data_IF_301581972636
#
_entry.id   IF_301581972636
#
_cell.length_a   1.000
_cell.length_b   1.000
_cell.length_c   1.000
_cell.angle_alpha   90.00
_cell.angle_beta   90.00
_cell.angle_gamma   90.00
#
_symmetry.space_group_name_H-M   'P 1'
#
loop_
_entity.id
_entity.type
_entity.pdbx_description
1 polymer ?
#
# COMPACT_ATOMS: atom_id res chain seq x y z
N UNK A 1 -12.74 -10.31 -38.46
CA UNK A 1 -12.62 -9.21 -39.67
C UNK A 1 -11.62 -9.81 -40.48
N UNK A 2 -10.51 -11.06 -40.59
CA UNK A 2 -9.74 -10.95 -41.54
C UNK A 2 -11.14 -11.86 -42.72
N UNK A 3 -12.07 -12.32 -42.45
CA UNK A 3 -12.72 -13.04 -43.38
C UNK A 3 -13.32 -12.37 -44.60
N UNK A 4 -13.65 -10.86 -43.60
CA UNK A 4 -14.64 -10.15 -44.36
C UNK A 4 -13.77 -9.05 -45.29
N UNK A 5 -12.81 -8.98 -44.97
CA UNK A 5 -11.50 -8.65 -45.49
C UNK A 5 -10.87 -8.81 -47.30
N UNK A 6 -10.88 -10.75 -46.39
CA UNK A 6 -10.02 -11.30 -47.72
C UNK A 6 -12.04 -11.71 -48.34
N UNK A 7 -12.66 -11.55 -48.19
CA UNK A 7 -14.31 -11.74 -49.56
C UNK A 7 -14.04 -10.05 -50.29
N UNK A 8 -14.03 -9.12 -49.62
CA UNK A 8 -14.00 -8.24 -50.28
C UNK A 8 -12.43 -7.86 -51.35
N UNK A 9 -11.61 -8.16 -51.34
CA UNK A 9 -10.57 -8.52 -51.97
C UNK A 9 -10.70 -9.36 -53.06
N UNK A 10 -11.11 -10.91 -52.65
CA UNK A 10 -11.54 -11.69 -53.98
C UNK A 10 -12.61 -11.10 -55.18
N UNK A 11 -13.77 -10.65 -54.36
CA UNK A 11 -14.31 -9.87 -55.34
C UNK A 11 -14.05 -9.11 -56.11
N UNK A 12 -12.95 -7.82 -55.62
CA UNK A 12 -12.51 -6.63 -56.96
C UNK A 12 -11.26 -7.51 -57.76
N UNK A 13 -11.01 -8.43 -57.51
CA UNK A 13 -10.05 -9.39 -57.91
C UNK A 13 -10.38 -10.34 -59.34
N UNK A 14 -11.67 -10.77 -58.62
CA UNK A 14 -12.95 -10.98 -60.20
C UNK A 14 -13.65 -10.07 -60.70
N UNK A 15 -13.20 -8.77 -60.53
CA UNK A 15 -13.73 -7.73 -61.14
C UNK A 15 -15.28 -7.52 -60.95
N UNK A 16 -15.74 -8.27 -59.82
CA UNK A 16 -17.25 -7.74 -58.90
C UNK A 16 -17.41 -6.96 -58.60
N UNK A 17 -16.10 -6.40 -58.29
CA UNK A 17 -16.33 -4.97 -57.18
C UNK A 17 -15.35 -4.08 -57.70
N UNK A 18 -15.93 -2.63 -58.02
CA UNK A 18 -15.06 -1.42 -58.73
C UNK A 18 -13.90 -1.29 -57.26
N UNK A 19 -12.90 -0.57 -57.55
CA UNK A 19 -11.83 0.21 -56.63
C UNK A 19 -12.43 0.90 -55.93
N UNK A 20 -13.61 1.56 -56.07
CA UNK A 20 -14.59 2.84 -55.10
C UNK A 20 -15.06 1.87 -54.17
N UNK A 21 -16.00 0.87 -54.57
CA UNK A 21 -16.53 -0.34 -53.76
C UNK A 21 -15.74 -1.11 -52.53
N UNK A 22 -13.91 -0.99 -52.94
CA UNK A 22 -13.49 -2.06 -52.39
C UNK A 22 -13.20 -0.90 -51.03
N UNK A 23 -12.50 0.06 -51.32
CA UNK A 23 -12.73 1.29 -50.53
C UNK A 23 -13.97 1.62 -49.36
N UNK A 24 -15.13 1.70 -50.08
CA UNK A 24 -15.89 1.72 -48.79
C UNK A 24 -16.08 1.06 -48.48
N UNK A 25 -15.86 -0.45 -48.49
CA UNK A 25 -16.42 -2.04 -48.11
C UNK A 25 -15.14 -1.77 -46.40
N UNK A 26 -14.38 -1.34 -47.20
CA UNK A 26 -12.81 -1.61 -46.22
C UNK A 26 -13.03 -0.36 -44.84
N UNK A 27 -13.51 0.90 -45.26
CA UNK A 27 -14.00 2.16 -44.61
C UNK A 27 -15.00 1.82 -43.47
N UNK A 28 -16.09 0.77 -43.99
CA UNK A 28 -17.02 0.50 -42.88
C UNK A 28 -16.52 -0.96 -41.98
N UNK A 29 -15.49 -1.25 -42.23
CA UNK A 29 -15.17 -2.62 -41.25
C UNK A 29 -14.30 -1.69 -40.54
N UNK A 30 -13.12 -0.94 -41.15
CA UNK A 30 -12.67 -0.04 -39.45
C UNK A 30 -13.14 0.90 -38.66
N UNK A 31 -14.60 1.36 -39.19
CA UNK A 31 -15.70 1.83 -38.47
C UNK A 31 -16.28 1.04 -37.66
N UNK A 32 -16.67 -0.18 -37.66
CA UNK A 32 -17.37 -1.30 -36.79
C UNK A 32 -16.04 -1.81 -35.84
N UNK A 33 -14.80 -1.62 -36.05
CA UNK A 33 -14.22 -1.49 -35.30
C UNK A 33 -13.70 -1.06 -33.69
N UNK A 34 -14.44 0.53 -34.31
CA UNK A 34 -13.81 2.14 -33.36
C UNK A 34 -15.17 1.60 -32.57
N UNK A 35 -16.47 1.36 -32.72
CA UNK A 35 -17.56 1.43 -31.77
C UNK A 35 -17.36 0.69 -30.66
N UNK A 36 -16.27 -0.41 -30.85
CA UNK A 36 -16.61 -1.48 -29.37
C UNK A 36 -15.30 -0.82 -28.22
N UNK A 37 -15.00 0.50 -28.56
CA UNK A 37 -14.11 0.96 -27.22
C UNK A 37 -14.52 1.87 -26.33
N UNK A 38 -15.78 2.33 -26.57
CA UNK A 38 -16.16 3.30 -25.53
C UNK A 38 -16.57 2.35 -24.16
N UNK A 39 -15.32 2.12 -23.57
CA UNK A 39 -15.26 1.59 -22.18
C UNK A 39 -15.64 2.91 -21.53
N UNK A 40 -16.84 2.87 -20.84
CA UNK A 40 -17.38 3.69 -20.01
C UNK A 40 -16.03 3.78 -18.89
N UNK A 41 -15.18 4.53 -18.78
CA UNK A 41 -14.75 4.73 -17.98
C UNK A 41 -15.30 4.95 -16.38
N UNK A 42 -15.68 4.39 -15.69
CA UNK A 42 -16.08 4.28 -14.37
C UNK A 42 -14.95 5.63 -13.87
N UNK A 43 -15.47 7.02 -13.91
CA UNK A 43 -14.67 7.81 -13.07
C UNK A 43 -14.87 7.61 -11.64
N UNK A 44 -13.95 6.77 -10.97
CA UNK A 44 -12.97 6.88 -9.53
C UNK A 44 -13.86 8.33 -9.00
N UNK A 45 -14.43 7.96 -7.77
CA UNK A 45 -14.93 9.26 -6.91
C UNK A 45 -13.69 9.96 -6.63
N UNK A 46 -13.97 11.07 -6.90
CA UNK A 46 -13.29 12.44 -6.42
C UNK A 46 -13.35 12.43 -5.19
N UNK A 47 -12.12 12.16 -4.27
CA UNK A 47 -12.13 12.23 -3.27
C UNK A 47 -11.99 14.22 -2.93
N UNK A 48 -12.78 14.06 -1.63
CA UNK A 48 -12.95 15.79 -1.63
C UNK A 48 -11.78 16.31 -0.84
N UNK A 49 -10.62 15.45 -0.44
CA UNK A 49 -9.38 15.63 0.33
C UNK A 49 -7.95 14.69 -0.40
N UNK A 50 -6.71 15.56 -0.96
CA UNK A 50 -5.94 14.09 -1.28
C UNK A 50 -5.12 14.50 -0.07
N UNK A 51 -5.49 12.87 0.23
CA UNK A 51 -4.55 12.20 0.80
C UNK A 51 -2.79 12.42 0.30
N UNK A 52 -1.69 12.60 1.37
CA UNK A 52 -0.73 12.77 1.01
C UNK A 52 0.36 11.29 2.05
N UNK A 53 0.05 11.19 3.34
CA UNK A 53 0.22 9.61 3.60
C UNK A 53 0.24 9.67 5.32
N UNK A 54 0.61 8.56 5.80
CA UNK A 54 -0.57 8.28 6.92
C UNK A 54 0.45 9.08 7.82
N UNK A 55 0.35 9.85 8.24
CA UNK A 55 1.11 10.48 9.66
C UNK A 55 1.59 9.74 10.59
N UNK A 56 1.25 9.40 11.30
CA UNK A 56 0.96 8.67 12.59
C UNK A 56 0.45 7.60 12.43
N UNK A 57 0.41 6.67 13.66
CA UNK A 57 -0.25 5.63 14.38
C UNK A 57 -0.88 5.86 15.49
N UNK A 58 -1.84 5.92 16.57
CA UNK A 58 -2.04 6.24 17.64
C UNK A 58 -2.25 5.09 18.26
N UNK A 59 -1.46 4.70 19.35
CA UNK A 59 -2.55 2.92 20.23
C UNK A 59 -2.29 3.70 21.46
N UNK A 60 -3.21 2.84 22.09
CA UNK A 60 -3.15 2.95 23.47
C UNK A 60 -2.88 2.35 24.45
N UNK A 61 -2.04 2.57 25.52
CA UNK A 61 -0.77 1.58 26.16
C UNK A 61 -1.57 1.96 27.43
N UNK A 62 -1.35 0.75 28.35
CA UNK A 62 -1.55 0.35 29.74
C UNK A 62 -0.31 1.36 30.48
N UNK A 63 0.94 1.07 30.13
CA UNK A 63 2.22 1.35 31.00
C UNK A 63 2.83 2.24 29.54
N UNK A 64 3.15 3.80 29.98
CA UNK A 64 3.51 4.71 28.75
C UNK A 64 5.11 4.31 29.35
N UNK A 65 6.10 4.84 30.24
CA UNK A 65 6.68 4.49 30.27
C UNK A 65 7.82 2.88 29.55
N UNK A 66 6.89 1.64 29.83
CA UNK A 66 7.45 0.96 29.34
C UNK A 66 7.51 0.60 27.61
N UNK A 67 6.04 1.59 27.63
CA UNK A 67 5.97 1.92 26.17
C UNK A 67 6.92 2.54 25.23
N UNK A 68 7.05 3.37 25.68
CA UNK A 68 8.49 4.35 25.32
C UNK A 68 9.61 3.90 24.91
N UNK A 69 10.55 3.01 26.14
CA UNK A 69 11.19 2.43 26.44
C UNK A 69 11.57 1.28 25.25
N UNK A 70 10.19 0.72 24.96
CA UNK A 70 10.12 -0.53 23.60
C UNK A 70 10.10 -0.07 22.26
N UNK A 71 9.68 1.55 22.42
CA UNK A 71 9.81 1.63 21.06
C UNK A 71 11.29 2.77 20.20
N UNK A 72 11.94 2.85 21.79
CA UNK A 72 13.30 3.64 21.07
C UNK A 72 14.51 2.67 21.35
N UNK A 73 13.97 1.60 21.98
CA UNK A 73 15.18 0.06 22.20
C UNK A 73 15.09 -0.48 21.14
N UNK A 74 14.39 -0.78 20.31
CA UNK A 74 13.57 -1.54 19.09
C UNK A 74 14.27 -0.82 17.80
N UNK A 75 13.74 0.23 17.52
CA UNK A 75 13.67 0.82 17.26
C UNK A 75 14.47 2.33 16.79
N UNK A 76 15.12 2.85 17.81
CA UNK A 76 15.85 3.62 17.86
C UNK A 76 14.92 5.00 17.62
N UNK A 77 13.30 5.17 18.05
CA UNK A 77 12.76 6.07 17.93
C UNK A 77 13.23 7.40 19.16
N UNK A 78 12.88 8.46 18.80
CA UNK A 78 12.95 9.61 19.96
C UNK A 78 12.10 10.53 20.28
N UNK A 79 11.69 10.25 21.20
CA UNK A 79 10.54 11.67 21.77
C UNK A 79 10.40 12.90 20.36
N UNK A 80 9.00 12.67 19.76
CA UNK A 80 8.58 14.44 18.98
C UNK A 80 8.10 14.74 19.28
N UNK A 81 7.13 14.98 20.03
CA UNK A 81 6.57 15.80 21.09
C UNK A 81 5.76 14.75 22.28
N UNK A 82 5.20 15.86 23.22
CA UNK A 82 4.25 15.26 24.05
C UNK A 82 3.31 15.92 24.40
N UNK A 83 2.34 15.80 24.63
CA UNK A 83 1.02 16.14 25.38
C UNK A 83 0.66 15.70 26.79
N UNK A 84 1.56 16.31 27.91
CA UNK A 84 1.37 15.81 29.59
C UNK A 84 0.21 15.38 29.91
N UNK A 85 -0.53 16.68 29.54
CA UNK A 85 -2.14 16.63 30.32
C UNK A 85 -2.61 15.62 30.07
N UNK A 86 -2.61 15.26 28.62
CA UNK A 86 -3.75 14.27 27.93
C UNK A 86 -3.02 13.02 28.24
N UNK A 87 -1.62 12.80 28.92
CA UNK A 87 -0.76 11.53 28.93
C UNK A 87 -0.37 10.75 27.71
N UNK A 88 0.38 11.42 26.05
CA UNK A 88 0.45 11.45 25.02
C UNK A 88 1.85 11.64 24.71
N UNK A 89 2.67 10.84 24.42
CA UNK A 89 4.01 10.98 23.78
C UNK A 89 4.03 10.38 22.15
N UNK A 90 4.50 11.13 21.26
CA UNK A 90 4.65 10.93 20.19
C UNK A 90 6.22 10.43 19.78
N UNK A 91 6.51 9.18 19.28
CA UNK A 91 7.75 8.79 19.05
C UNK A 91 7.85 8.82 17.34
N UNK A 92 9.02 9.03 16.98
CA UNK A 92 9.30 9.04 15.52
C UNK A 92 11.14 9.03 15.12
N UNK A 93 11.03 9.21 14.23
CA UNK A 93 12.13 9.88 13.54
C UNK A 93 12.49 11.09 13.09
N UNK A 94 13.69 11.71 13.29
CA UNK A 94 14.07 13.14 13.56
C UNK A 94 12.37 13.74 14.09
N UNK A 95 11.85 14.47 13.13
CA UNK A 95 10.57 15.57 13.54
C UNK A 95 9.70 14.70 12.81
N UNK A 96 9.48 13.40 12.48
CA UNK A 96 8.30 13.12 11.86
C UNK A 96 7.84 12.22 12.95
N UNK A 97 6.98 11.80 13.29
CA UNK A 97 6.06 11.11 14.19
C UNK A 97 6.14 10.07 13.56
N UNK A 98 5.94 8.23 13.86
CA UNK A 98 5.61 7.32 13.74
C UNK A 98 4.52 6.61 14.34
N UNK A 99 4.40 6.72 15.80
CA UNK A 99 3.83 6.40 16.74
C UNK A 99 3.20 7.09 17.77
N UNK A 100 2.04 7.54 18.17
CA UNK A 100 1.46 8.15 19.29
C UNK A 100 1.14 6.98 20.41
N UNK A 101 2.34 6.73 21.41
CA UNK A 101 1.35 6.01 22.51
C UNK A 101 0.32 7.28 23.39
N UNK A 102 -0.71 6.64 23.77
CA UNK A 102 -1.57 7.30 24.75
C UNK A 102 -1.55 6.79 26.05
N UNK A 103 -1.49 7.06 27.21
CA UNK A 103 -1.89 5.98 28.21
C UNK A 103 -3.31 6.13 28.52
N UNK A 104 -3.91 5.41 28.21
CA UNK A 104 -5.84 5.08 27.99
C UNK A 104 -6.16 4.02 28.23
N UNK A 105 -7.26 3.67 29.23
CA UNK A 105 -8.03 2.21 28.41
C UNK A 105 -9.55 2.40 28.46
N UNK A 106 -10.20 1.27 28.00
CA UNK A 106 -9.67 0.08 27.66
C UNK A 106 -8.55 0.45 26.57
N UNK A 107 -7.42 -0.71 26.00
CA UNK A 107 -7.06 -0.63 25.02
C UNK A 107 -7.58 -1.07 23.60
N UNK A 108 -7.75 -0.65 22.73
CA UNK A 108 -8.49 -1.03 21.26
C UNK A 108 -7.59 -2.11 21.05
N UNK A 109 -7.94 -2.88 19.99
CA UNK A 109 -7.92 -3.88 19.40
C UNK A 109 -6.72 -3.30 18.00
N UNK A 110 -5.94 -3.80 18.07
CA UNK A 110 -4.93 -3.50 16.57
C UNK A 110 -4.26 -4.52 16.47
N UNK A 111 -4.38 -5.20 15.10
CA UNK A 111 -4.34 -6.40 14.63
C UNK A 111 -2.69 -6.52 14.57
N UNK A 112 -1.91 -5.55 13.42
CA UNK A 112 -0.59 -5.00 13.48
C UNK A 112 -0.18 -4.08 13.06
N UNK A 113 0.77 -3.50 12.42
CA UNK A 113 0.93 -2.07 12.18
C UNK A 113 2.54 -2.51 11.70
N UNK A 114 3.16 -1.32 10.46
CA UNK A 114 4.54 -1.24 10.15
C UNK A 114 5.33 -0.83 10.43
N UNK A 115 6.84 -0.55 10.80
CA UNK A 115 7.35 0.10 10.73
C UNK A 115 8.31 0.12 9.60
N UNK A 116 8.82 0.78 8.86
CA UNK A 116 9.92 0.53 7.89
C UNK A 116 11.54 0.51 8.79
N UNK A 117 12.45 0.33 8.39
CA UNK A 117 13.74 0.06 8.47
C UNK A 117 14.76 0.44 7.50
N UNK A 118 15.63 1.50 7.28
CA UNK A 118 16.73 1.63 6.35
C UNK A 118 17.18 -0.09 6.41
N UNK A 119 17.86 0.15 5.34
CA UNK A 119 19.11 -1.46 5.11
C UNK A 119 18.14 -2.75 5.50
N UNK A 120 17.21 -2.52 5.03
CA UNK A 120 16.44 -4.01 5.48
C UNK A 120 17.24 -5.23 5.34
N UNK A 121 17.73 -5.94 5.98
CA UNK A 121 18.23 -7.04 5.81
C UNK A 121 17.79 -8.34 6.81
N UNK A 122 16.80 -9.24 6.20
CA UNK A 122 15.94 -10.34 7.14
C UNK A 122 17.18 -10.71 7.99
N UNK A 123 17.95 -11.11 7.66
CA UNK A 123 18.76 -12.21 8.40
C UNK A 123 19.45 -11.04 10.13
N UNK A 124 20.12 -10.27 9.52
CA UNK A 124 20.82 -9.28 10.19
C UNK A 124 19.83 -8.61 11.39
N UNK A 125 18.47 -8.24 10.91
CA UNK A 125 17.42 -8.13 11.59
C UNK A 125 17.01 -8.68 12.99
N UNK A 126 17.27 -10.42 12.25
CA UNK A 126 17.05 -11.45 13.30
C UNK A 126 17.93 -11.56 14.38
N UNK A 127 19.32 -11.82 13.67
CA UNK A 127 20.28 -11.48 14.75
C UNK A 127 20.08 -10.81 15.69
N UNK A 128 19.69 -9.42 14.75
CA UNK A 128 19.95 -7.88 16.07
C UNK A 128 19.18 -8.00 17.30
N UNK A 129 17.53 -8.91 17.05
CA UNK A 129 16.37 -9.04 18.02
C UNK A 129 17.10 -10.24 18.89
N UNK A 130 17.51 -11.42 18.49
CA UNK A 130 17.85 -12.45 19.34
C UNK A 130 18.83 -12.12 19.95
N UNK A 131 20.00 -11.41 20.14
CA UNK A 131 20.47 -10.64 21.02
C UNK A 131 20.40 -9.60 21.95
N UNK A 132 19.16 -9.32 21.86
CA UNK A 132 18.13 -8.22 22.38
C UNK A 132 17.32 -9.33 23.31
N UNK A 133 17.07 -10.63 23.09
CA UNK A 133 15.95 -11.34 23.78
C UNK A 133 14.63 -11.37 23.31
N UNK A 134 14.75 -10.73 21.95
CA UNK A 134 13.26 -10.55 21.77
C UNK A 134 12.81 -11.91 20.69
N UNK A 135 11.49 -12.49 21.02
CA UNK A 135 11.19 -13.33 20.00
C UNK A 135 10.37 -12.73 18.53
N UNK A 136 10.79 -13.19 17.69
CA UNK A 136 10.57 -12.58 16.09
C UNK A 136 9.59 -13.99 15.76
N UNK A 137 8.26 -13.16 15.25
CA UNK A 137 7.72 -14.12 14.44
C UNK A 137 7.82 -13.72 12.77
N UNK A 138 7.12 -15.22 12.03
CA UNK A 138 6.96 -14.27 10.71
C UNK A 138 5.93 -15.52 10.37
N UNK A 139 5.04 -14.91 9.99
CA UNK A 139 3.31 -15.84 9.57
C UNK A 139 2.73 -15.27 8.48
N UNK A 140 1.69 -15.49 8.15
CA UNK A 140 0.86 -14.78 6.99
C UNK A 140 0.43 -13.40 7.22
N UNK A 141 -0.35 -13.50 8.57
CA UNK A 141 -1.20 -12.63 9.26
C UNK A 141 -0.62 -11.17 9.35
N UNK A 142 0.80 -11.04 9.96
CA UNK A 142 1.29 -9.97 10.22
C UNK A 142 3.14 -10.32 9.79
N UNK A 143 3.15 -10.90 8.79
CA UNK A 143 4.56 -11.14 8.47
C UNK A 143 5.73 -11.18 9.36
N UNK A 144 6.57 -10.41 9.14
CA UNK A 144 7.86 -10.39 9.87
C UNK A 144 8.04 -8.77 11.18
N UNK A 145 7.60 -9.93 12.03
CA UNK A 145 7.51 -8.92 13.22
C UNK A 145 7.96 -9.24 14.66
N UNK A 146 7.65 -7.99 15.61
CA UNK A 146 7.72 -8.59 17.03
C UNK A 146 6.66 -7.96 17.76
N UNK A 147 6.23 -8.28 18.98
CA UNK A 147 5.21 -8.04 19.67
C UNK A 147 5.76 -7.03 20.59
N UNK A 148 4.68 -5.96 20.53
CA UNK A 148 5.14 -4.78 21.59
C UNK A 148 4.63 -4.77 23.10
N UNK A 149 4.59 -4.31 24.55
CA UNK A 149 4.21 -4.14 25.09
C UNK A 149 2.60 -4.25 25.44
N UNK A 150 1.68 -4.15 24.30
CA UNK A 150 0.39 -4.24 24.72
C UNK A 150 -0.12 -5.05 23.29
N UNK A 151 0.67 -5.89 23.36
CA UNK A 151 0.35 -7.42 22.58
C UNK A 151 0.28 -7.29 20.84
N UNK A 152 0.42 -5.85 20.47
CA UNK A 152 0.03 -6.08 18.89
C UNK A 152 1.54 -6.12 18.22
N UNK A 153 0.98 -6.61 17.21
CA UNK A 153 1.84 -7.28 16.05
C UNK A 153 2.91 -5.61 15.40
N UNK A 154 4.07 -5.60 15.78
CA UNK A 154 5.15 -4.57 14.89
C UNK A 154 5.44 -5.27 13.72
N UNK A 155 4.87 -5.01 12.62
CA UNK A 155 5.84 -5.44 11.42
C UNK A 155 7.20 -4.42 10.78
N UNK A 156 7.75 -5.16 11.05
CA UNK A 156 9.22 -5.09 10.38
C UNK A 156 9.49 -4.82 8.82
N UNK A 157 9.39 -3.91 8.10
CA UNK A 157 8.99 -3.63 6.23
C UNK A 157 10.76 -2.98 6.15
N UNK A 158 10.88 -3.25 4.50
CA UNK A 158 11.94 -1.99 4.64
C UNK A 158 11.69 -0.61 4.04
N UNK A 159 12.63 0.44 4.36
CA UNK A 159 11.86 2.22 4.09
C UNK A 159 11.67 2.54 2.81
#
# INVERSE_FOLDING_TARGET
MEAIISDLLSRFEKGALTRRGLIQGLTMVAAAGGAAKAQAQVQAPQAALKAAKIDHMSIQVSDLPRSIAFYQKMFGLTTVSEDKPNEIVRLGVGTRALVSLHHKSPTGLVDHFAIGVENFNKDAVTRELKARGVSLEDNLDAGFHIVDPEGISVQIVGA
#
